data_IF_745636050658
#
_entry.id   IF_745636050658
#
_cell.length_a   1.000
_cell.length_b   1.000
_cell.length_c   1.000
_cell.angle_alpha   90.00
_cell.angle_beta   90.00
_cell.angle_gamma   90.00
#
_symmetry.space_group_name_H-M   'P 1'
#
loop_
_entity.id
_entity.type
_entity.pdbx_description
1 polymer ?
#
# COMPACT_ATOMS: atom_id res chain seq x y z
N UNK A 1 7.79 -17.86 14.56
CA UNK A 1 7.12 -17.34 12.75
C UNK A 1 6.57 -15.94 12.50
N UNK A 2 7.18 -14.82 12.09
CA UNK A 2 6.38 -13.66 12.16
C UNK A 2 5.16 -13.39 11.09
N UNK A 3 4.38 -12.63 12.03
CA UNK A 3 2.86 -12.90 11.57
C UNK A 3 2.59 -12.09 10.18
N UNK A 4 3.07 -12.41 8.96
CA UNK A 4 2.95 -11.40 7.79
C UNK A 4 1.72 -10.53 7.53
N UNK A 5 1.74 -9.88 7.32
CA UNK A 5 0.38 -8.92 6.07
C UNK A 5 0.57 -8.86 5.16
N UNK A 6 -0.47 -8.62 4.21
CA UNK A 6 -0.79 -7.88 2.95
C UNK A 6 -1.65 -7.32 2.62
N UNK A 7 -1.31 -5.98 2.35
CA UNK A 7 -2.45 -5.54 1.40
C UNK A 7 -2.74 -5.47 0.25
N UNK A 8 -4.38 -5.62 0.20
CA UNK A 8 -5.38 -5.65 -1.09
C UNK A 8 -6.13 -4.89 -1.03
N UNK A 9 -6.56 -4.96 -2.43
CA UNK A 9 -7.59 -3.97 -2.83
C UNK A 9 -9.30 -5.08 -2.16
N UNK A 10 -9.74 -3.47 -1.49
CA UNK A 10 -10.81 -4.54 -0.79
C UNK A 10 -12.07 -4.72 -1.67
N UNK A 11 -11.72 -4.70 -3.20
CA UNK A 11 -13.06 -4.86 -3.83
C UNK A 11 -12.47 -5.90 -4.75
N UNK A 12 -11.42 -5.96 -4.70
CA UNK A 12 -11.26 -7.37 -5.68
C UNK A 12 -9.80 -8.07 -5.61
N UNK A 13 -9.60 -7.98 -4.41
CA UNK A 13 -8.66 -9.12 -3.69
C UNK A 13 -7.07 -9.09 -3.93
N UNK A 14 -6.95 -8.20 -5.41
CA UNK A 14 -5.77 -7.87 -5.84
C UNK A 14 -4.72 -7.14 -4.25
N UNK A 15 -3.39 -7.84 -4.64
CA UNK A 15 -2.44 -6.92 -3.87
C UNK A 15 -1.42 -5.78 -4.63
N UNK A 16 -1.86 -5.38 -6.00
CA UNK A 16 -1.75 -4.27 -6.72
C UNK A 16 -2.01 -3.24 -6.14
N UNK A 17 -1.64 -2.70 -5.07
CA UNK A 17 -2.18 -1.59 -5.06
C UNK A 17 -1.27 -0.60 -4.33
N UNK A 18 -2.11 0.91 -4.07
CA UNK A 18 -0.50 1.95 -4.11
C UNK A 18 -1.54 2.36 -2.78
N UNK A 19 -0.90 2.79 -1.54
CA UNK A 19 -1.52 4.13 -0.32
C UNK A 19 -1.23 5.47 -1.20
N UNK A 20 -1.56 6.04 -0.55
CA UNK A 20 -1.72 7.53 -0.45
C UNK A 20 -0.59 8.06 0.57
N UNK A 21 0.11 8.78 0.64
CA UNK A 21 1.19 9.45 1.27
C UNK A 21 1.19 10.57 1.43
N UNK A 22 2.06 11.15 2.46
CA UNK A 22 2.70 12.44 1.77
C UNK A 22 4.38 12.27 1.87
N UNK A 23 4.95 12.39 1.43
CA UNK A 23 6.59 12.56 0.54
C UNK A 23 6.86 13.80 0.80
N UNK A 24 8.03 13.82 1.47
CA UNK A 24 8.90 15.19 1.66
C UNK A 24 10.12 14.91 0.80
N UNK A 25 10.62 16.14 0.73
CA UNK A 25 11.70 16.79 -0.68
C UNK A 25 12.77 16.48 0.81
N UNK A 26 13.56 15.71 0.61
CA UNK A 26 15.21 16.02 1.67
C UNK A 26 16.30 16.63 0.50
N UNK A 27 16.79 17.56 0.73
CA UNK A 27 17.92 18.51 0.30
C UNK A 27 19.38 17.57 0.32
N UNK A 28 19.34 16.95 1.03
CA UNK A 28 20.50 15.93 1.03
C UNK A 28 20.66 15.06 -0.01
N UNK A 29 19.75 14.06 -0.33
CA UNK A 29 19.93 13.32 -1.05
C UNK A 29 18.98 13.51 -2.19
N UNK A 30 18.89 14.51 -2.66
CA UNK A 30 17.49 15.12 -3.48
C UNK A 30 16.63 14.08 -4.11
N UNK A 31 15.91 14.03 -3.26
CA UNK A 31 14.52 12.73 -3.14
C UNK A 31 13.43 12.87 -2.64
N UNK A 32 12.42 12.49 -2.87
CA UNK A 32 11.39 12.20 -1.94
C UNK A 32 11.19 11.37 -1.33
N UNK A 33 10.84 11.60 -0.09
CA UNK A 33 11.28 10.54 1.30
C UNK A 33 9.69 10.24 1.74
N UNK A 34 8.83 9.06 1.93
CA UNK A 34 7.83 8.37 2.29
C UNK A 34 8.07 8.94 4.20
N UNK A 35 7.05 10.08 4.20
CA UNK A 35 6.85 10.26 5.23
C UNK A 35 5.87 9.52 6.83
N UNK A 36 4.88 9.26 5.66
CA UNK A 36 3.55 8.53 6.48
C UNK A 36 2.48 8.29 5.40
N UNK A 37 1.77 7.31 5.15
CA UNK A 37 0.49 6.78 4.45
C UNK A 37 -0.70 7.04 5.46
N UNK A 38 -1.84 6.93 4.97
CA UNK A 38 -2.89 6.94 5.25
C UNK A 38 -3.97 6.45 5.16
N UNK A 39 -5.35 5.80 5.97
CA UNK A 39 -5.72 4.38 5.49
C UNK A 39 -7.32 5.01 5.34
N UNK A 40 -7.29 6.52 4.66
CA UNK A 40 -8.61 6.98 3.59
C UNK A 40 -8.46 6.83 2.23
N UNK A 41 -6.86 6.73 1.59
CA UNK A 41 -6.71 6.77 0.35
C UNK A 41 -6.30 5.67 -0.13
N UNK A 42 -6.38 5.16 -1.35
CA UNK A 42 -5.64 3.76 -1.86
C UNK A 42 -5.91 3.86 -3.76
N UNK A 43 -5.00 3.43 -4.19
CA UNK A 43 -5.68 3.37 -5.54
C UNK A 43 -4.83 1.62 -5.90
N UNK A 44 -5.88 0.62 -6.69
CA UNK A 44 -5.77 -0.60 -7.29
C UNK A 44 -5.27 -0.21 -8.28
N UNK A 45 -4.65 -0.72 -8.75
CA UNK A 45 -4.02 -0.83 -10.40
C UNK A 45 -5.08 -1.33 -11.23
N UNK A 46 -5.11 -2.97 -10.48
CA UNK A 46 -6.14 -4.06 -11.65
C UNK A 46 -7.87 -3.49 -11.95
N UNK A 47 -8.29 -2.67 -10.69
CA UNK A 47 -9.57 -2.11 -10.95
C UNK A 47 -9.65 -0.67 -11.57
N UNK A 48 -7.93 -0.02 -11.72
CA UNK A 48 -8.28 1.06 -12.10
C UNK A 48 -8.40 2.23 -11.77
N UNK A 49 -8.25 2.25 -10.59
CA UNK A 49 -9.56 3.14 -9.55
C UNK A 49 -9.40 3.29 -8.09
N UNK A 50 -9.61 4.31 -7.58
CA UNK A 50 -9.74 4.38 -5.82
C UNK A 50 -9.96 2.97 -5.20
N UNK A 51 -9.72 2.42 -4.33
CA UNK A 51 -9.78 1.45 -3.20
C UNK A 51 -9.98 1.75 -1.88
N UNK A 52 -10.62 1.24 -0.58
CA UNK A 52 -9.61 0.83 0.71
C UNK A 52 -8.53 -0.17 0.35
N UNK A 53 -7.62 0.00 1.40
CA UNK A 53 -6.90 -1.50 1.87
C UNK A 53 -7.48 -2.56 2.60
N UNK A 54 -7.72 -3.47 2.34
CA UNK A 54 -7.51 -4.92 3.63
C UNK A 54 -6.07 -5.59 3.76
N UNK A 55 -6.24 -5.53 5.09
CA UNK A 55 -5.00 -6.13 5.42
C UNK A 55 -5.35 -7.98 6.01
N UNK A 56 -4.69 -8.52 4.91
CA UNK A 56 -4.95 -10.00 5.10
C UNK A 56 -3.58 -10.82 5.53
N UNK A 57 -3.80 -12.27 5.84
CA UNK A 57 -2.60 -13.23 6.24
C UNK A 57 -2.08 -13.72 4.75
N UNK A 58 -0.54 -13.29 4.51
CA UNK A 58 0.69 -13.89 3.74
C UNK A 58 0.07 -15.59 3.33
N UNK A 59 -0.48 -16.10 2.86
CA UNK A 59 -0.28 -17.46 2.59
C UNK A 59 1.03 -18.01 2.66
N UNK A 60 1.92 -18.71 3.82
CA UNK A 60 2.66 -19.57 3.53
C UNK A 60 2.89 -20.04 1.93
N UNK A 61 3.21 -19.97 1.09
CA UNK A 61 3.39 -20.59 -0.43
C UNK A 61 4.77 -21.81 0.32
N UNK A 62 4.08 -22.82 0.40
CA UNK A 62 5.18 -23.92 0.56
C UNK A 62 6.30 -24.38 -0.95
#
# INVERSE_FOLDING_TARGET
>A
MSRKLIAVCATCGSDRVLSDAYAAWDVATQQWELMQTFDKGAYCEQCDGETRLKFERVRDVA
#
